data_IF_163684707314
#
_entry.id   IF_163684707314
#
_cell.length_a   1.000
_cell.length_b   1.000
_cell.length_c   1.000
_cell.angle_alpha   90.00
_cell.angle_beta   90.00
_cell.angle_gamma   90.00
#
_symmetry.space_group_name_H-M   'P 1'
#
loop_
_entity.id
_entity.type
_entity.pdbx_description
1 polymer ?
#
# COMPACT_ATOMS: atom_id res chain seq x y z
N UNK A 1 5.65 9.42 50.69
CA UNK A 1 5.58 10.04 49.61
C UNK A 1 6.09 9.26 48.43
N UNK A 2 5.07 8.84 47.48
CA UNK A 2 5.61 7.47 46.74
C UNK A 2 4.32 7.68 45.54
N UNK A 3 4.75 9.60 45.04
CA UNK A 3 3.79 9.75 44.09
C UNK A 3 4.42 10.23 42.69
N UNK A 4 5.44 10.40 42.50
CA UNK A 4 6.48 10.88 41.57
C UNK A 4 6.92 10.33 40.72
N UNK A 5 6.96 8.95 40.80
CA UNK A 5 8.15 8.22 39.74
C UNK A 5 6.82 7.73 38.47
N UNK A 6 5.88 7.23 39.41
CA UNK A 6 4.78 7.36 37.97
C UNK A 6 4.15 8.00 36.63
N UNK A 7 4.22 9.59 37.30
CA UNK A 7 3.96 10.31 35.87
C UNK A 7 4.77 10.84 34.79
N UNK A 8 6.38 10.40 35.41
CA UNK A 8 7.33 10.33 34.30
C UNK A 8 7.35 9.55 33.67
N UNK A 9 7.42 8.22 34.12
CA UNK A 9 7.22 7.04 32.68
C UNK A 9 5.96 6.92 31.92
N UNK A 10 5.03 7.41 32.51
CA UNK A 10 3.64 7.60 31.72
C UNK A 10 3.90 8.02 30.66
N UNK A 11 4.36 9.74 31.31
CA UNK A 11 4.80 10.36 30.01
C UNK A 11 5.94 10.24 28.95
N UNK A 12 7.08 9.27 29.24
CA UNK A 12 7.86 8.56 28.64
C UNK A 12 7.21 8.04 27.24
N UNK A 13 6.22 7.05 27.80
CA UNK A 13 5.80 5.84 26.85
C UNK A 13 4.51 6.97 26.13
N UNK A 14 4.06 7.87 26.24
CA UNK A 14 3.33 8.66 25.16
C UNK A 14 3.71 9.42 24.72
N UNK A 15 4.77 10.30 24.93
CA UNK A 15 5.57 10.54 23.58
C UNK A 15 6.73 9.41 22.83
N UNK A 16 6.68 8.32 23.30
CA UNK A 16 6.83 7.50 22.23
C UNK A 16 6.44 6.57 21.64
N UNK A 17 4.93 6.29 21.92
CA UNK A 17 3.65 5.78 21.33
C UNK A 17 3.59 7.31 20.07
N UNK A 18 3.67 8.54 20.53
CA UNK A 18 3.51 9.75 19.51
C UNK A 18 5.12 9.67 18.07
N UNK A 19 5.46 9.13 18.64
CA UNK A 19 6.82 9.23 17.84
C UNK A 19 6.63 8.00 16.79
N UNK A 20 6.01 6.77 17.52
CA UNK A 20 5.53 5.69 16.42
C UNK A 20 4.41 5.79 15.62
N UNK A 21 3.74 6.63 16.07
CA UNK A 21 2.25 7.23 15.48
C UNK A 21 2.53 7.98 14.37
N UNK A 22 3.32 8.82 14.39
CA UNK A 22 4.44 9.91 13.50
C UNK A 22 4.61 8.74 12.45
N UNK A 23 5.88 8.27 12.57
CA UNK A 23 6.59 7.00 11.67
C UNK A 23 5.62 6.04 11.40
N UNK A 24 4.19 5.74 11.70
CA UNK A 24 3.53 5.02 11.05
C UNK A 24 1.83 5.98 10.48
N UNK A 25 2.61 6.92 9.84
CA UNK A 25 1.56 7.35 9.16
C UNK A 25 1.91 6.71 8.02
N UNK A 26 1.05 6.08 8.03
CA UNK A 26 0.33 5.23 6.46
C UNK A 26 -1.04 5.84 6.25
N UNK A 27 -0.66 6.59 5.09
CA UNK A 27 -1.95 6.87 4.30
C UNK A 27 -2.73 5.89 3.18
N UNK A 28 -3.88 5.87 3.84
CA UNK A 28 -4.61 4.24 2.74
C UNK A 28 -5.70 5.02 1.98
N UNK A 29 -5.63 4.79 0.86
CA UNK A 29 -6.56 5.07 -0.07
C UNK A 29 -7.41 4.10 -0.62
N UNK A 30 -8.97 4.12 -0.91
CA UNK A 30 -9.76 3.08 -1.33
C UNK A 30 -9.59 3.32 -2.66
N UNK A 31 -9.81 2.75 -4.27
CA UNK A 31 -9.90 2.89 -5.35
C UNK A 31 -11.14 2.14 -5.50
N UNK A 32 -12.37 2.66 -5.94
CA UNK A 32 -13.48 1.92 -6.31
C UNK A 32 -13.13 1.46 -7.92
N UNK A 33 -13.34 0.76 -8.58
CA UNK A 33 -13.26 0.28 -10.13
C UNK A 33 -14.41 -0.94 -10.20
N UNK A 34 -14.49 -0.60 -11.84
CA UNK A 34 -15.95 -1.16 -12.20
C UNK A 34 -15.33 -2.50 -12.93
N UNK A 35 -15.89 -3.56 -12.50
CA UNK A 35 -14.91 -5.18 -13.24
C UNK A 35 -14.94 -4.96 -14.51
N UNK A 36 -13.88 -5.10 -15.27
CA UNK A 36 -14.24 -5.76 -16.36
C UNK A 36 -13.47 -4.61 -17.21
N UNK A 37 -13.34 -3.33 -16.62
CA UNK A 37 -12.28 -2.02 -17.21
C UNK A 37 -11.07 -2.17 -16.55
N UNK A 38 -9.93 -1.06 -17.58
CA UNK A 38 -8.81 -0.70 -17.20
C UNK A 38 -8.46 0.03 -15.75
N UNK A 39 -7.83 -0.36 -14.91
CA UNK A 39 -7.42 0.27 -13.83
C UNK A 39 -6.07 0.67 -14.07
N UNK A 40 -5.70 1.93 -13.65
CA UNK A 40 -4.62 2.56 -13.67
C UNK A 40 -4.16 3.35 -12.19
N UNK A 41 -3.37 2.38 -11.86
CA UNK A 41 -2.79 2.25 -10.46
C UNK A 41 -1.61 3.70 -10.32
N UNK A 42 -1.64 5.00 -9.61
CA UNK A 42 -0.16 5.96 -9.60
C UNK A 42 0.44 5.87 -8.24
N UNK A 43 1.33 5.23 -8.22
CA UNK A 43 1.71 4.74 -6.50
C UNK A 43 3.07 6.29 -6.25
N UNK A 44 3.42 6.69 -7.94
CA UNK A 44 4.50 7.68 -7.37
C UNK A 44 5.14 7.46 -8.10
N UNK A 45 6.33 8.32 -9.21
CA UNK A 45 7.45 7.92 -9.47
C UNK A 45 8.46 7.78 -8.88
N UNK A 46 8.79 7.66 -7.39
CA UNK A 46 9.85 7.28 -6.43
C UNK A 46 9.56 5.69 -5.88
N UNK A 47 8.25 5.24 -6.67
CA UNK A 47 7.98 3.88 -6.04
C UNK A 47 8.78 2.87 -6.97
N UNK A 48 9.06 2.18 -6.17
CA UNK A 48 9.97 0.81 -7.01
C UNK A 48 9.57 -0.16 -6.29
N UNK A 49 8.68 -0.95 -5.60
CA UNK A 49 8.04 -2.02 -5.03
C UNK A 49 6.83 -1.65 -5.05
N UNK A 50 6.19 -2.68 -5.01
CA UNK A 50 4.50 -3.05 -4.44
C UNK A 50 4.52 -4.45 -4.39
N UNK A 51 3.67 -4.50 -3.28
CA UNK A 51 3.15 -5.82 -2.17
C UNK A 51 2.18 -5.67 -2.11
N UNK A 52 1.24 -7.08 -2.55
CA UNK A 52 0.17 -7.30 -1.95
C UNK A 52 -0.09 -8.45 -1.17
N UNK A 53 -0.16 -10.00 -1.74
CA UNK A 53 -0.28 -11.06 -0.87
C UNK A 53 1.27 -11.07 -1.36
N UNK A 54 1.85 -11.36 -1.98
CA UNK A 54 3.39 -11.43 -2.32
C UNK A 54 4.00 -9.78 -2.98
N UNK A 55 4.86 -10.04 -3.40
CA UNK A 55 5.55 -9.03 -3.96
C UNK A 55 5.31 -8.80 -5.44
N UNK A 56 4.05 -8.09 -6.18
CA UNK A 56 4.12 -7.98 -7.50
C UNK A 56 5.14 -6.73 -8.61
N UNK A 57 5.66 -5.77 -7.54
CA UNK A 57 6.91 -4.90 -8.42
C UNK A 57 8.30 -4.86 -7.07
N UNK A 58 9.50 -5.47 -8.11
CA UNK A 58 10.39 -5.13 -7.06
C UNK A 58 11.59 -4.48 -8.09
N UNK A 59 12.03 -3.64 -7.45
CA UNK A 59 13.25 -2.55 -8.47
C UNK A 59 12.65 -2.73 -10.24
N UNK A 60 11.67 -2.10 -9.81
CA UNK A 60 10.70 -1.33 -10.91
C UNK A 60 10.40 -2.37 -12.25
N UNK A 61 10.41 -3.48 -11.85
CA UNK A 61 10.20 -4.52 -12.39
C UNK A 61 8.95 -5.42 -12.00
N UNK A 62 8.22 -6.32 -13.12
CA UNK A 62 7.02 -6.81 -12.75
C UNK A 62 7.78 -8.65 -12.06
N UNK A 63 7.36 -8.96 -10.48
CA UNK A 63 7.80 -10.04 -10.54
C UNK A 63 7.23 -11.27 -11.28
N UNK A 64 7.56 -12.60 -11.59
CA UNK A 64 7.29 -13.80 -11.81
C UNK A 64 6.07 -13.98 -11.07
N UNK A 65 5.31 -13.66 -9.80
CA UNK A 65 4.02 -13.85 -9.13
C UNK A 65 3.01 -13.24 -9.33
N UNK A 66 3.46 -11.77 -10.27
CA UNK A 66 2.51 -10.88 -10.93
C UNK A 66 2.15 -11.11 -12.07
N UNK A 67 2.89 -12.04 -12.78
CA UNK A 67 2.95 -12.17 -13.97
C UNK A 67 2.16 -13.94 -13.88
N UNK A 68 2.20 -14.31 -13.10
CA UNK A 68 0.99 -15.38 -13.25
C UNK A 68 0.05 -15.36 -12.44
N UNK A 69 -0.79 -14.48 -11.92
CA UNK A 69 -1.41 -13.52 -10.86
C UNK A 69 -2.14 -12.79 -12.11
N UNK A 70 -1.70 -11.76 -12.49
CA UNK A 70 -2.63 -10.97 -14.10
C UNK A 70 -2.50 -11.73 -15.39
N UNK A 71 -1.15 -12.10 -15.71
CA UNK A 71 -0.62 -12.82 -17.03
C UNK A 71 -0.15 -11.51 -18.10
N UNK A 72 -0.40 -11.26 -19.23
CA UNK A 72 -0.45 -9.94 -19.79
C UNK A 72 -1.24 -9.09 -19.87
N UNK A 73 -2.35 -8.87 -18.56
CA UNK A 73 -3.07 -8.20 -18.43
C UNK A 73 -2.60 -6.75 -17.61
N UNK A 74 -1.46 -6.91 -17.16
CA UNK A 74 -0.82 -6.10 -16.37
C UNK A 74 0.14 -5.54 -16.85
N UNK A 75 0.87 -3.69 -16.76
CA UNK A 75 1.80 -3.21 -17.21
C UNK A 75 2.48 -3.08 -16.05
N UNK A 76 4.03 -2.38 -15.99
CA UNK A 76 4.53 -1.36 -14.80
C UNK A 76 5.11 -0.54 -15.46
N UNK A 77 5.61 0.59 -14.99
CA UNK A 77 5.80 1.50 -16.16
C UNK A 77 6.16 2.54 -14.38
N UNK A 78 7.41 3.25 -14.61
CA UNK A 78 7.70 4.05 -13.90
C UNK A 78 7.33 4.65 -12.72
N UNK A 79 6.28 3.87 -11.48
CA UNK A 79 5.67 4.12 -10.16
C UNK A 79 4.31 3.98 -11.19
N UNK A 80 3.37 3.57 -11.66
CA UNK A 80 2.37 3.56 -13.07
C UNK A 80 2.04 2.06 -12.71
N UNK A 81 1.30 1.03 -12.47
CA UNK A 81 0.78 -0.07 -12.29
C UNK A 81 -0.92 0.25 -13.88
N UNK A 82 -0.90 -0.73 -14.65
CA UNK A 82 -1.98 -1.21 -15.35
C UNK A 82 -2.65 -2.26 -15.02
N UNK A 83 -3.85 -2.59 -14.92
CA UNK A 83 -4.39 -3.72 -15.03
C UNK A 83 -5.98 -3.90 -15.82
N UNK A 84 -5.50 -4.22 -17.09
CA UNK A 84 -6.11 -4.51 -18.42
C UNK A 84 -7.76 -5.16 -17.62
N UNK A 85 -8.78 -5.20 -17.59
CA UNK A 85 -10.10 -5.80 -17.97
C UNK A 85 -10.11 -6.56 -15.72
N UNK A 86 -10.41 -5.88 -15.13
CA UNK A 86 -9.78 -6.42 -13.49
C UNK A 86 -11.18 -7.45 -13.41
N UNK A 87 -11.02 -8.43 -12.63
CA UNK A 87 -11.59 -9.16 -11.80
C UNK A 87 -11.90 -9.22 -10.69
N UNK A 88 -12.76 -10.09 -9.98
CA UNK A 88 -13.06 -9.75 -8.77
C UNK A 88 -11.83 -10.35 -7.58
N UNK A 89 -11.16 -11.66 -8.64
CA UNK A 89 -9.67 -11.97 -8.05
C UNK A 89 -8.73 -10.99 -7.95
N UNK A 90 -8.81 -10.00 -9.04
CA UNK A 90 -7.58 -8.82 -8.79
C UNK A 90 -7.67 -7.94 -7.63
N UNK A 91 -8.91 -7.90 -6.84
CA UNK A 91 -9.88 -6.81 -5.93
C UNK A 91 -8.22 -7.24 -5.04
N UNK A 92 -7.80 -6.33 -4.25
CA UNK A 92 -6.60 -6.38 -3.57
C UNK A 92 -6.12 -4.95 -2.78
N UNK A 93 -5.46 -5.11 -1.49
CA UNK A 93 -4.62 -3.85 -0.99
C UNK A 93 -3.45 -4.26 -1.12
N UNK A 94 -2.81 -3.09 -2.08
CA UNK A 94 -1.43 -3.18 -2.62
C UNK A 94 -0.81 -2.21 -1.58
N UNK A 95 0.67 -2.53 -0.85
CA UNK A 95 1.48 -2.05 0.10
C UNK A 95 2.56 -1.44 -0.62
N UNK A 96 2.90 -0.53 -0.70
CA UNK A 96 4.16 0.58 -0.66
C UNK A 96 4.42 1.13 0.27
N UNK A 97 6.09 1.87 -0.11
CA UNK A 97 6.55 2.93 0.27
C UNK A 97 6.80 4.09 -0.83
N UNK A 98 6.19 5.32 -0.73
CA UNK A 98 6.45 6.81 -1.11
C UNK A 98 6.98 8.02 -0.34
N UNK A 99 8.14 8.13 -0.69
CA UNK A 99 9.44 8.71 -0.30
C UNK A 99 9.42 8.38 1.42
N UNK A 100 9.91 7.05 1.41
CA UNK A 100 10.01 6.29 2.59
C UNK A 100 8.91 6.07 3.66
N UNK A 101 7.78 6.99 3.14
CA UNK A 101 6.56 6.27 4.23
C UNK A 101 5.81 5.04 3.58
N UNK A 102 5.59 4.39 4.61
CA UNK A 102 4.47 3.37 4.41
C UNK A 102 3.14 3.77 3.28
N UNK A 103 2.49 3.30 2.56
CA UNK A 103 1.44 3.36 1.87
C UNK A 103 0.61 2.24 1.77
N UNK A 104 -0.80 2.42 1.77
CA UNK A 104 -1.61 1.38 1.44
C UNK A 104 -2.88 2.05 0.39
N UNK A 105 -3.00 1.13 -0.54
CA UNK A 105 -4.03 1.52 -1.69
C UNK A 105 -5.09 0.15 -2.05
N UNK A 106 -6.23 -0.09 -1.59
CA UNK A 106 -6.98 -0.76 -1.30
C UNK A 106 -8.13 -1.12 -2.79
N UNK A 107 -8.34 -1.70 -3.94
CA UNK A 107 -9.41 -2.00 -4.81
C UNK A 107 -10.94 -2.60 -3.84
N UNK A 108 -12.04 -1.59 -4.73
CA UNK A 108 -13.12 -2.09 -4.21
C UNK A 108 -13.97 -1.75 -5.24
N UNK A 109 -14.75 -3.46 -5.31
CA UNK A 109 -16.05 -3.22 -6.80
C UNK A 109 -16.97 -1.88 -6.33
N UNK A 110 -17.00 -1.01 -6.88
CA UNK A 110 -18.04 0.08 -7.30
C UNK A 110 -19.44 -1.12 -7.28
N UNK A 111 -19.80 -0.77 -5.78
CA UNK A 111 -21.34 -0.67 -5.89
C UNK A 111 -22.63 -0.54 -6.29
N UNK A 112 -23.50 -1.20 -7.37
CA UNK A 112 -24.21 -0.81 -8.20
C UNK A 112 -25.80 -0.37 -7.56
#
# INVERSE_FOLDING_TARGET
MMIVFTSQILSLLSVSLLILLRETNSATVTMLVKLGSTVDIHFGDNVKAVEAEKMIVKDDKLTDFAREKFGNRIKWYNGKMTIKNIRSSDLSTFFYHSYGKPMALSLEEESV
#
